data_IF_371147888458
#
_entry.id   IF_371147888458
#
_cell.length_a   1.000
_cell.length_b   1.000
_cell.length_c   1.000
_cell.angle_alpha   90.00
_cell.angle_beta   90.00
_cell.angle_gamma   90.00
#
_symmetry.space_group_name_H-M   'P 1'
#
loop_
_entity.id
_entity.type
_entity.pdbx_description
1 polymer ?
#
# COMPACT_ATOMS: atom_id res chain seq x y z
N UNK A 1 11.22 5.36 8.73
CA UNK A 1 11.87 4.41 7.61
C UNK A 1 12.15 5.44 7.02
N UNK A 2 13.19 5.92 5.78
CA UNK A 2 13.02 7.01 4.89
C UNK A 2 13.28 6.23 3.47
N UNK A 3 12.10 6.73 2.80
CA UNK A 3 11.27 5.98 1.51
C UNK A 3 12.39 6.61 0.54
N UNK A 4 12.29 5.57 -0.31
CA UNK A 4 13.21 6.18 -1.89
C UNK A 4 11.81 7.55 -2.46
N UNK A 5 12.37 8.23 -3.30
CA UNK A 5 11.42 9.12 -3.72
C UNK A 5 10.18 8.75 -3.87
N UNK A 6 10.22 7.28 -5.52
CA UNK A 6 10.00 6.62 -5.98
C UNK A 6 8.53 6.31 -5.11
N UNK A 7 8.65 5.40 -4.00
CA UNK A 7 8.22 5.12 -3.43
C UNK A 7 7.39 5.60 -2.41
N UNK A 8 7.87 6.77 -1.94
CA UNK A 8 6.84 7.78 -1.54
C UNK A 8 5.80 8.24 -2.02
N UNK A 9 6.28 9.04 -3.01
CA UNK A 9 5.35 9.09 -4.71
C UNK A 9 3.99 8.24 -4.73
N UNK A 10 4.48 7.32 -4.84
CA UNK A 10 3.30 5.72 -4.68
C UNK A 10 2.37 5.83 -3.52
N UNK A 11 3.07 5.62 -2.12
CA UNK A 11 2.56 5.84 -1.08
C UNK A 11 1.58 6.85 -0.66
N UNK A 12 1.74 7.87 -1.67
CA UNK A 12 0.98 9.18 -1.00
C UNK A 12 -0.11 9.35 -2.39
N UNK A 13 0.15 8.83 -3.72
CA UNK A 13 -0.90 8.66 -4.46
C UNK A 13 -1.71 7.45 -4.41
N UNK A 14 -1.67 6.14 -3.74
CA UNK A 14 -2.27 5.26 -3.20
C UNK A 14 -2.96 5.27 -2.48
N UNK A 15 -2.39 6.25 -0.81
CA UNK A 15 -2.98 6.61 0.21
C UNK A 15 -4.24 7.96 0.50
N UNK A 16 -3.91 8.70 -1.02
CA UNK A 16 -4.69 10.15 -1.07
C UNK A 16 -6.34 9.07 -1.61
N UNK A 17 -6.42 8.25 -2.32
CA UNK A 17 -7.68 7.75 -2.89
C UNK A 17 -8.58 6.53 -1.98
N UNK A 18 -9.33 6.78 -1.58
CA UNK A 18 -9.48 5.63 -0.55
C UNK A 18 -9.86 4.38 -0.85
N UNK A 19 -10.60 4.46 -1.96
CA UNK A 19 -10.67 3.36 -3.05
C UNK A 19 -9.38 2.07 -2.92
N UNK A 20 -8.36 2.64 -2.61
CA UNK A 20 -7.01 1.14 -2.99
C UNK A 20 -6.90 0.80 -2.24
N UNK A 21 -6.79 1.52 -0.54
CA UNK A 21 -6.60 1.30 0.54
C UNK A 21 -7.14 0.35 1.34
N UNK A 22 -8.43 0.89 1.26
CA UNK A 22 -9.77 1.17 2.11
C UNK A 22 -9.92 -0.40 2.35
N UNK A 23 -10.40 -1.12 1.12
CA UNK A 23 -10.56 -2.17 1.35
C UNK A 23 -9.69 -3.21 1.98
N UNK A 24 -8.39 -3.29 1.83
CA UNK A 24 -6.93 -3.54 2.52
C UNK A 24 -6.86 -3.82 3.60
N UNK A 25 -7.19 -2.21 4.17
CA UNK A 25 -6.80 -1.79 5.30
C UNK A 25 -8.42 -2.93 6.27
N UNK A 26 -9.25 -2.47 5.93
CA UNK A 26 -10.64 -3.31 6.37
C UNK A 26 -10.28 -4.91 6.82
N UNK A 27 -9.75 -5.29 6.00
CA UNK A 27 -9.21 -7.06 6.02
C UNK A 27 -8.22 -6.83 6.83
N UNK A 28 -7.68 -6.21 7.27
CA UNK A 28 -6.09 -6.26 8.18
C UNK A 28 -6.60 -6.27 9.42
N UNK A 29 -7.34 -4.89 9.67
CA UNK A 29 -8.36 -4.16 10.87
C UNK A 29 -8.47 -5.96 11.23
N UNK A 30 -9.53 -6.90 10.42
CA UNK A 30 -10.40 -7.86 11.11
C UNK A 30 -9.72 -9.03 12.08
N UNK A 31 -8.24 -8.84 10.81
CA UNK A 31 -7.21 -9.97 11.35
C UNK A 31 -6.41 -9.90 12.65
N UNK A 32 -6.20 -8.42 12.64
CA UNK A 32 -5.89 -7.92 14.04
C UNK A 32 -6.80 -7.89 15.07
N UNK A 33 -8.07 -7.71 14.92
CA UNK A 33 -8.87 -7.88 15.89
C UNK A 33 -9.23 -9.63 16.56
N UNK A 34 -9.03 -10.11 15.59
CA UNK A 34 -8.90 -12.19 15.32
C UNK A 34 -7.64 -12.56 16.11
N UNK A 35 -6.74 -12.09 16.28
CA UNK A 35 -5.33 -12.31 16.91
C UNK A 35 -4.54 -12.77 15.92
N UNK A 36 -4.90 -12.56 14.73
CA UNK A 36 -3.87 -13.81 13.78
C UNK A 36 -3.50 -12.96 12.48
N UNK A 37 -3.37 -11.74 12.61
CA UNK A 37 -2.11 -10.90 12.04
C UNK A 37 -0.92 -10.67 11.84
N UNK A 38 -0.41 -10.77 10.37
CA UNK A 38 1.03 -10.80 9.79
C UNK A 38 1.03 -9.85 9.29
N UNK A 39 2.49 -9.10 9.70
CA UNK A 39 3.04 -7.92 8.95
C UNK A 39 3.44 -8.26 7.64
N UNK A 40 4.13 -9.55 7.49
CA UNK A 40 4.80 -9.79 6.59
C UNK A 40 3.37 -10.41 5.38
N UNK A 41 2.34 -10.77 6.17
CA UNK A 41 0.83 -11.38 5.12
C UNK A 41 0.69 -9.27 5.06
N UNK A 42 0.20 -8.59 5.56
CA UNK A 42 -0.31 -7.63 5.66
C UNK A 42 0.88 -6.97 4.40
N UNK A 43 2.07 -6.79 4.54
CA UNK A 43 3.00 -5.93 3.28
C UNK A 43 2.61 -6.34 1.96
N UNK A 44 2.73 -7.91 2.25
CA UNK A 44 2.05 -8.79 0.98
C UNK A 44 0.59 -8.57 -0.05
N UNK A 45 -0.28 -8.31 1.20
CA UNK A 45 -1.53 -7.71 0.82
C UNK A 45 -1.60 -6.41 0.32
N UNK A 46 -0.83 -5.15 0.69
CA UNK A 46 -1.10 -4.09 0.73
C UNK A 46 -0.38 -3.94 -0.91
N UNK A 47 0.72 -4.51 -0.94
CA UNK A 47 1.42 -4.64 -1.77
C UNK A 47 0.81 -5.02 -3.60
N UNK A 48 -0.19 -5.71 -3.03
CA UNK A 48 -0.71 -6.60 -4.24
C UNK A 48 -2.41 -5.81 -4.74
N UNK A 49 -3.09 -5.74 -3.76
CA UNK A 49 -4.51 -5.06 -3.78
C UNK A 49 -4.62 -3.55 -3.71
N UNK A 50 -3.58 -3.19 -2.98
CA UNK A 50 -3.58 -1.30 -3.24
C UNK A 50 -2.38 -0.59 -3.91
N UNK A 51 -1.00 -1.03 -3.85
CA UNK A 51 -0.23 -0.63 -4.81
C UNK A 51 -0.26 -1.13 -6.24
N UNK A 52 -0.47 -1.88 -6.33
CA UNK A 52 -0.49 -2.83 -7.86
C UNK A 52 -1.36 -1.84 -8.71
N UNK A 53 -2.60 -1.64 -8.22
CA UNK A 53 -3.36 -0.57 -8.93
C UNK A 53 -3.32 0.57 -8.87
N UNK A 54 -2.77 0.96 -7.80
CA UNK A 54 -2.59 2.01 -7.56
C UNK A 54 -1.52 2.50 -8.89
N UNK A 55 -0.54 1.92 -9.02
CA UNK A 55 0.59 2.54 -10.10
C UNK A 55 0.39 1.77 -11.54
N UNK A 56 -0.59 1.30 -11.59
CA UNK A 56 -1.40 0.49 -13.15
C UNK A 56 -1.81 2.41 -13.26
N UNK A 57 -2.87 2.77 -12.26
CA UNK A 57 -3.67 3.86 -12.64
C UNK A 57 -2.56 5.54 -12.95
N UNK A 58 -1.83 5.59 -11.86
CA UNK A 58 -0.53 6.85 -12.21
C UNK A 58 -0.13 6.47 -13.41
N UNK A 59 0.28 5.12 -13.68
CA UNK A 59 0.84 4.85 -15.06
C UNK A 59 -0.47 5.86 -16.61
N UNK A 60 -1.63 5.53 -16.14
CA UNK A 60 -2.72 5.59 -17.11
C UNK A 60 -2.41 7.19 -17.10
N UNK A 61 -2.90 7.68 -16.08
CA UNK A 61 -2.44 9.14 -15.48
C UNK A 61 -1.42 10.38 -15.76
N UNK A 62 -0.08 9.71 -15.84
CA UNK A 62 1.28 10.75 -15.86
C UNK A 62 2.08 9.73 -16.81
N UNK A 63 2.11 8.70 -17.13
CA UNK A 63 3.20 7.81 -17.84
C UNK A 63 2.89 7.79 -19.73
N UNK A 64 3.85 7.42 -20.34
CA UNK A 64 3.99 7.49 -22.11
C UNK A 64 3.37 6.01 -22.39
N UNK A 65 3.05 6.22 -23.32
CA UNK A 65 2.66 4.94 -24.09
C UNK A 65 3.93 3.73 -24.45
N UNK A 66 4.67 4.43 -24.31
CA UNK A 66 6.69 3.59 -24.50
C UNK A 66 6.72 2.70 -22.96
N UNK A 67 6.59 3.33 -21.58
CA UNK A 67 6.99 3.00 -20.59
C UNK A 67 6.18 1.91 -19.44
N UNK A 68 6.21 1.07 -19.38
CA UNK A 68 5.69 -0.14 -18.52
C UNK A 68 5.29 0.77 -16.81
N UNK A 69 4.05 0.78 -16.36
CA UNK A 69 3.94 0.85 -15.21
C UNK A 69 4.86 -0.37 -13.89
N UNK A 70 5.88 -1.11 -14.63
CA UNK A 70 6.34 -1.70 -13.31
C UNK A 70 7.80 -1.18 -13.68
N UNK A 71 8.28 -0.48 -15.04
CA UNK A 71 9.28 0.26 -14.34
C UNK A 71 9.41 1.25 -14.14
N UNK A 72 8.50 2.05 -14.16
CA UNK A 72 8.15 2.86 -12.77
C UNK A 72 8.46 2.80 -11.43
N UNK A 73 7.57 1.87 -11.41
CA UNK A 73 7.28 1.09 -9.84
C UNK A 73 7.45 -0.24 -9.70
N UNK A 74 8.61 -0.36 -9.67
CA UNK A 74 9.77 -1.58 -9.79
C UNK A 74 9.25 -2.71 -8.50
N UNK A 75 8.76 -4.22 -8.66
CA UNK A 75 8.24 -4.89 -7.05
C UNK A 75 8.81 -4.26 -5.76
N UNK A 76 10.20 -3.65 -5.75
CA UNK A 76 11.00 -3.40 -4.80
C UNK A 76 10.51 -2.12 -4.27
N UNK A 77 10.40 -1.24 -5.24
CA UNK A 77 9.93 0.22 -4.64
C UNK A 77 7.98 -0.21 -4.34
N UNK A 78 7.33 -0.43 -4.69
CA UNK A 78 5.93 -1.31 -4.33
C UNK A 78 6.30 -1.97 -3.09
N UNK A 79 6.91 -2.87 -2.79
CA UNK A 79 7.08 -3.47 -1.36
C UNK A 79 7.48 -2.40 -0.03
N UNK A 80 8.55 -1.76 -0.72
CA UNK A 80 8.86 -0.44 0.29
C UNK A 80 8.11 0.23 0.91
N UNK A 81 6.99 0.61 -0.05
CA UNK A 81 5.69 1.82 0.27
C UNK A 81 4.75 0.51 0.87
N UNK A 82 4.58 -0.88 0.54
CA UNK A 82 3.80 -1.51 1.63
C UNK A 82 4.22 -1.25 2.90
N UNK A 83 5.41 -1.65 3.19
CA UNK A 83 6.18 -1.88 4.44
C UNK A 83 5.85 -0.23 5.19
N UNK A 84 5.89 0.53 4.40
CA UNK A 84 5.58 1.77 5.37
C UNK A 84 4.10 2.03 5.76
N UNK A 85 3.03 2.05 4.62
CA UNK A 85 1.98 1.50 4.76
C UNK A 85 1.22 0.93 5.81
N UNK A 86 2.36 -0.67 5.83
CA UNK A 86 1.74 -1.55 6.90
C UNK A 86 2.19 -0.93 8.51
N UNK A 87 3.15 -0.21 8.73
CA UNK A 87 3.53 -0.02 9.62
C UNK A 87 2.78 0.94 9.82
N UNK A 88 2.41 1.74 9.63
CA UNK A 88 1.61 3.07 9.98
C UNK A 88 0.37 2.63 10.26
N UNK A 89 -0.38 1.24 9.49
CA UNK A 89 -1.32 0.75 10.36
C UNK A 89 -1.54 -0.01 11.50
N UNK A 90 -0.20 -0.12 11.56
CA UNK A 90 0.36 -1.47 12.93
C UNK A 90 -0.04 -0.96 13.62
N UNK A 91 0.42 0.68 13.70
CA UNK A 91 0.68 1.95 15.17
C UNK A 91 -0.64 2.56 15.28
N UNK A 92 -1.82 2.63 14.32
CA UNK A 92 -3.25 2.78 14.22
C UNK A 92 -3.55 1.41 15.30
N UNK A 93 -3.78 0.29 14.56
CA UNK A 93 -4.26 -0.86 15.47
C UNK A 93 -3.49 -0.73 16.72
N UNK A 94 -2.71 -0.55 17.36
CA UNK A 94 -1.92 -0.72 18.75
C UNK A 94 -3.05 0.57 19.38
N UNK A 95 -2.99 1.93 19.27
CA UNK A 95 -3.79 2.53 19.13
C UNK A 95 -5.14 2.66 19.56
N UNK A 96 -5.80 1.42 19.09
CA UNK A 96 -7.29 0.89 18.81
C UNK A 96 -8.14 1.48 17.71
N UNK A 97 -7.23 2.13 16.72
CA UNK A 97 -8.05 2.73 15.62
C UNK A 97 -8.46 1.37 14.46
N UNK A 98 -9.33 1.46 13.97
CA UNK A 98 -9.42 0.35 13.32
C UNK A 98 -10.27 0.95 12.02
N UNK A 99 -10.38 0.09 10.92
CA UNK A 99 -11.02 0.54 9.76
C UNK A 99 -12.66 -0.12 9.68
N UNK A 100 -13.72 -0.16 9.69
CA UNK A 100 -14.61 -0.79 10.10
C UNK A 100 -16.02 -0.89 8.80
#
# INVERSE_FOLDING_TARGET
>A
MNLSDTAHELELYATNVEVWYAPTIKNLSKHWKRGNFSLDLAIHSIERYCLTPAAKQYHREHGSMADAWHDIFPKAVRLEAAESIARSWVEEFKLGNFWD
#
